data_IF_383249450729
#
_entry.id   IF_383249450729
#
_cell.length_a   1.000
_cell.length_b   1.000
_cell.length_c   1.000
_cell.angle_alpha   90.00
_cell.angle_beta   90.00
_cell.angle_gamma   90.00
#
_symmetry.space_group_name_H-M   'P 1'
#
loop_
_entity.id
_entity.type
_entity.pdbx_description
1 polymer ?
#
# COMPACT_ATOMS: atom_id res chain seq x y z
N UNK A 1 -3.78 1.22 13.69
CA UNK A 1 -2.01 1.38 12.90
C UNK A 1 -1.58 2.70 13.92
N UNK A 2 -0.40 2.44 14.59
CA UNK A 2 0.28 3.67 15.19
C UNK A 2 0.47 4.39 13.38
N UNK A 3 0.52 5.46 13.71
CA UNK A 3 0.99 6.64 12.73
C UNK A 3 2.17 6.23 12.03
N UNK A 4 2.12 5.41 10.60
CA UNK A 4 3.31 5.65 10.12
C UNK A 4 3.33 6.51 8.99
N UNK A 5 4.58 7.31 9.20
CA UNK A 5 5.03 8.72 8.47
C UNK A 5 5.13 7.95 7.30
N UNK A 6 4.92 9.09 6.49
CA UNK A 6 4.84 8.64 4.59
C UNK A 6 6.04 9.57 4.48
N UNK A 7 7.32 8.81 3.94
CA UNK A 7 7.88 9.49 3.48
C UNK A 7 7.79 10.24 1.59
N UNK A 8 7.36 11.30 1.90
CA UNK A 8 7.29 11.91 0.45
C UNK A 8 8.51 11.75 -0.47
N UNK A 9 8.32 11.07 -1.44
CA UNK A 9 9.03 11.12 -2.68
C UNK A 9 8.16 10.79 -4.03
N UNK A 10 8.88 10.80 -4.82
CA UNK A 10 8.05 11.41 -6.16
C UNK A 10 8.94 9.87 -7.36
N UNK A 11 9.56 9.44 -6.91
CA UNK A 11 10.61 7.89 -7.66
C UNK A 11 10.46 7.01 -6.10
N UNK A 12 10.49 5.92 -6.68
CA UNK A 12 10.88 4.55 -6.07
C UNK A 12 11.30 3.38 -6.89
N UNK A 13 12.37 2.85 -6.38
CA UNK A 13 13.37 1.83 -7.52
C UNK A 13 13.52 0.83 -6.27
N UNK A 14 13.24 -0.54 -6.93
CA UNK A 14 12.94 -1.89 -6.08
C UNK A 14 13.51 -2.91 -6.34
N UNK A 15 14.79 -3.57 -6.45
CA UNK A 15 15.08 -4.76 -6.97
C UNK A 15 14.98 -6.03 -6.25
N UNK A 16 15.27 -6.89 -6.42
CA UNK A 16 14.57 -8.95 -5.97
C UNK A 16 13.20 -8.67 -5.69
N UNK A 17 12.41 -8.04 -6.50
CA UNK A 17 10.86 -8.61 -5.55
C UNK A 17 10.58 -9.63 -6.31
N UNK A 18 9.64 -10.08 -5.63
CA UNK A 18 8.80 -11.28 -6.02
C UNK A 18 7.41 -10.54 -7.46
N UNK A 19 6.93 -9.29 -6.90
CA UNK A 19 6.00 -8.63 -8.21
C UNK A 19 5.23 -7.47 -7.46
N UNK A 20 4.55 -6.90 -7.80
CA UNK A 20 3.39 -5.71 -7.39
C UNK A 20 1.93 -5.55 -7.75
N UNK A 21 0.72 -5.51 -6.76
CA UNK A 21 -0.50 -4.88 -7.62
C UNK A 21 -0.85 -3.52 -7.44
N UNK A 22 -1.41 -3.18 -8.65
CA UNK A 22 -1.96 -1.80 -8.28
C UNK A 22 -3.34 -1.93 -7.91
N UNK A 23 -3.54 -1.88 -6.71
CA UNK A 23 -5.30 -1.61 -6.28
C UNK A 23 -5.76 -0.77 -5.83
N UNK A 24 -7.06 -0.22 -5.56
CA UNK A 24 -7.85 0.37 -5.01
C UNK A 24 -7.95 0.39 -3.52
N UNK A 25 -7.52 1.29 -2.54
CA UNK A 25 -8.25 0.99 -1.11
C UNK A 25 -9.19 1.06 -0.36
N UNK A 26 -9.82 -0.36 0.10
CA UNK A 26 -11.11 -0.33 0.01
C UNK A 26 -11.37 -0.60 1.42
N UNK A 27 -12.63 -0.25 1.96
CA UNK A 27 -13.05 -0.39 3.51
C UNK A 27 -12.98 -1.86 3.74
N UNK A 28 -12.04 -2.18 5.01
CA UNK A 28 -12.76 -3.55 5.64
C UNK A 28 -13.50 -4.69 5.50
N UNK A 29 -12.98 -5.72 4.51
CA UNK A 29 -13.97 -6.99 4.45
C UNK A 29 -13.24 -8.06 4.76
N UNK A 30 -14.10 -9.46 5.13
CA UNK A 30 -13.40 -10.21 5.88
C UNK A 30 -12.55 -11.08 5.20
N UNK A 31 -11.16 -10.80 4.68
CA UNK A 31 -10.38 -11.55 4.05
C UNK A 31 -8.73 -11.00 4.44
N UNK A 32 -7.82 -11.58 3.73
CA UNK A 32 -6.54 -11.44 3.99
C UNK A 32 -6.29 -10.14 3.54
N UNK A 33 -5.47 -9.28 4.50
CA UNK A 33 -5.58 -7.45 4.25
C UNK A 33 -3.78 -7.07 4.23
N UNK A 34 -3.51 -6.18 3.80
CA UNK A 34 -2.49 -5.61 3.94
C UNK A 34 -3.06 -4.10 4.67
N UNK A 35 -2.25 -4.29 5.83
CA UNK A 35 -2.62 -2.64 6.47
C UNK A 35 -2.48 -1.56 5.93
N UNK A 36 -3.35 -0.71 5.31
CA UNK A 36 -3.34 0.78 5.12
C UNK A 36 -3.59 1.88 5.58
N UNK A 37 -3.40 2.85 6.19
CA UNK A 37 -3.57 4.31 6.70
C UNK A 37 -5.34 4.76 6.19
N UNK A 38 -5.92 4.83 7.17
CA UNK A 38 -7.27 5.41 6.90
C UNK A 38 -7.64 6.65 5.76
N UNK A 39 -6.45 7.55 5.97
CA UNK A 39 -6.31 8.73 5.28
C UNK A 39 -6.14 8.17 3.46
N UNK A 40 -5.99 7.45 3.03
CA UNK A 40 -5.49 6.66 1.88
C UNK A 40 -6.59 6.16 1.18
N UNK A 41 -7.64 5.62 1.99
CA UNK A 41 -9.39 5.29 1.39
C UNK A 41 -9.43 5.76 0.56
N UNK A 42 -10.08 5.30 -0.97
CA UNK A 42 -10.05 5.51 -2.51
C UNK A 42 -9.00 5.99 -3.51
N UNK A 43 -7.79 6.02 -3.00
CA UNK A 43 -6.75 5.98 -3.53
C UNK A 43 -6.18 4.64 -3.98
N UNK A 44 -5.63 5.17 -5.28
CA UNK A 44 -4.51 3.68 -5.86
C UNK A 44 -3.45 3.66 -5.32
N UNK A 45 -3.19 2.42 -4.93
CA UNK A 45 -1.51 2.14 -4.45
C UNK A 45 -1.03 1.19 -4.99
N UNK A 46 0.18 1.15 -4.71
CA UNK A 46 1.29 -0.15 -5.15
C UNK A 46 1.13 -1.08 -4.40
N UNK A 47 1.19 -2.63 -4.20
CA UNK A 47 1.33 -3.26 -3.27
C UNK A 47 2.59 -4.17 -3.79
N UNK A 48 3.39 -4.24 -3.06
CA UNK A 48 4.57 -4.51 -3.99
C UNK A 48 4.87 -5.92 -2.39
N UNK A 49 5.05 -7.12 -3.63
CA UNK A 49 5.96 -7.92 -2.70
C UNK A 49 6.95 -8.61 -2.70
N UNK A 50 8.67 -8.36 -1.55
CA UNK A 50 9.03 -8.75 -1.58
C UNK A 50 9.70 -9.95 -1.55
#
# INVERSE_FOLDING_TARGET
MKKVEIQAQTHLEIEGIEGFFIRKVTKFGNSAKVDCPKEYIDRTVYLVIV
#
